data_IF_440745482683
#
_entry.id   IF_440745482683
#
_cell.length_a   1.000
_cell.length_b   1.000
_cell.length_c   1.000
_cell.angle_alpha   90.00
_cell.angle_beta   90.00
_cell.angle_gamma   90.00
#
_symmetry.space_group_name_H-M   'P 1'
#
loop_
_entity.id
_entity.type
_entity.pdbx_description
1 polymer ?
#
# COMPACT_ATOMS: atom_id res chain seq x y z
N UNK A 1 -28.24 -48.61 -28.85
CA UNK A 1 -26.92 -49.17 -28.15
C UNK A 1 -25.77 -47.92 -28.67
N UNK A 2 -26.02 -47.04 -29.24
CA UNK A 2 -25.74 -45.95 -28.46
C UNK A 2 -24.60 -44.95 -27.79
N UNK A 3 -23.56 -44.52 -28.79
CA UNK A 3 -22.57 -43.52 -29.01
C UNK A 3 -22.60 -42.44 -27.93
N UNK A 4 -24.21 -41.94 -26.51
CA UNK A 4 -24.36 -40.60 -25.98
C UNK A 4 -22.78 -41.18 -24.74
N UNK A 5 -22.73 -42.97 -24.28
CA UNK A 5 -22.07 -43.05 -22.92
C UNK A 5 -20.59 -42.62 -23.12
N UNK A 6 -19.87 -42.33 -23.79
CA UNK A 6 -18.79 -42.29 -24.49
C UNK A 6 -18.16 -41.00 -23.91
N UNK A 7 -19.19 -40.36 -24.74
CA UNK A 7 -19.11 -38.71 -24.96
C UNK A 7 -19.12 -38.28 -23.43
N UNK A 8 -19.79 -38.65 -22.37
CA UNK A 8 -20.23 -38.04 -21.13
C UNK A 8 -18.85 -38.49 -20.06
N UNK A 9 -18.48 -39.48 -20.51
CA UNK A 9 -17.57 -39.64 -19.38
C UNK A 9 -15.79 -38.80 -19.33
N UNK A 10 -15.69 -39.18 -21.15
CA UNK A 10 -14.14 -37.79 -21.97
C UNK A 10 -14.83 -35.96 -21.43
N UNK A 11 -16.19 -35.55 -21.58
CA UNK A 11 -16.57 -34.19 -20.58
C UNK A 11 -16.56 -34.11 -19.69
N UNK A 12 -16.96 -35.08 -18.94
CA UNK A 12 -16.72 -35.01 -17.03
C UNK A 12 -15.54 -35.12 -16.70
N UNK A 13 -14.70 -35.97 -17.27
CA UNK A 13 -13.00 -35.67 -16.76
C UNK A 13 -12.67 -34.35 -16.82
N UNK A 14 -12.54 -33.54 -18.05
CA UNK A 14 -12.53 -32.08 -18.32
C UNK A 14 -13.12 -30.95 -17.35
N UNK A 15 -13.88 -31.58 -16.68
CA UNK A 15 -14.63 -30.30 -15.79
C UNK A 15 -13.96 -30.60 -14.34
N UNK A 16 -13.88 -31.59 -14.41
CA UNK A 16 -13.27 -32.19 -13.10
C UNK A 16 -11.62 -31.48 -12.69
N UNK A 17 -10.81 -31.34 -13.82
CA UNK A 17 -8.97 -30.91 -13.81
C UNK A 17 -9.84 -29.34 -13.62
N UNK A 18 -10.78 -28.75 -13.82
CA UNK A 18 -10.68 -27.37 -13.55
C UNK A 18 -11.11 -26.86 -12.57
N UNK A 19 -11.48 -27.69 -11.09
CA UNK A 19 -11.50 -27.01 -9.80
C UNK A 19 -10.53 -27.12 -9.15
N UNK A 20 -9.11 -27.40 -9.56
CA UNK A 20 -8.08 -27.27 -9.03
C UNK A 20 -7.57 -25.47 -9.02
N UNK A 21 -8.87 -24.73 -8.46
CA UNK A 21 -8.33 -23.30 -8.13
C UNK A 21 -7.17 -23.35 -7.10
N UNK A 22 -5.79 -22.72 -7.78
CA UNK A 22 -4.95 -22.49 -6.81
C UNK A 22 -4.90 -21.49 -6.00
N UNK A 23 -4.99 -22.03 -4.71
CA UNK A 23 -5.18 -21.36 -3.74
C UNK A 23 -3.59 -20.42 -2.91
N UNK A 24 -3.33 -19.36 -3.96
CA UNK A 24 -1.93 -18.82 -3.97
C UNK A 24 -1.92 -18.22 -2.90
N UNK A 25 -0.75 -19.05 -1.73
CA UNK A 25 -0.52 -17.95 -1.15
C UNK A 25 0.06 -16.97 -1.31
N UNK A 26 -0.35 -15.59 -1.01
CA UNK A 26 -0.05 -14.35 -1.57
C UNK A 26 1.41 -13.96 -0.28
N UNK A 27 2.30 -14.10 -1.18
CA UNK A 27 3.73 -13.53 -0.63
C UNK A 27 3.55 -12.24 -0.39
N UNK A 28 4.29 -11.44 0.86
CA UNK A 28 4.54 -10.28 1.09
C UNK A 28 5.05 -9.34 -0.05
N UNK A 29 3.94 -8.28 -0.36
CA UNK A 29 3.98 -7.44 -1.37
C UNK A 29 5.01 -5.92 -1.35
N UNK A 30 5.38 -5.71 -1.91
CA UNK A 30 6.37 -4.16 -2.34
C UNK A 30 5.58 -3.14 -2.86
N UNK A 31 5.53 -2.27 -2.50
CA UNK A 31 3.80 -1.21 -2.54
C UNK A 31 4.49 -0.04 -2.74
N UNK A 32 4.72 0.73 -4.38
CA UNK A 32 5.14 1.98 -4.58
C UNK A 32 4.34 3.07 -3.61
N UNK A 33 4.25 3.95 -3.28
CA UNK A 33 3.67 4.75 -2.84
C UNK A 33 3.69 5.72 -3.94
N UNK A 34 2.07 6.22 -4.24
CA UNK A 34 1.63 7.07 -5.69
C UNK A 34 2.02 6.47 -6.65
N UNK A 35 2.42 5.21 -6.94
CA UNK A 35 2.70 4.52 -8.13
C UNK A 35 4.01 5.42 -8.81
N UNK A 36 3.42 5.54 -10.45
CA UNK A 36 4.89 6.28 -11.24
C UNK A 36 5.14 8.29 -10.13
N UNK A 37 3.78 8.48 -9.36
CA UNK A 37 3.83 9.70 -9.41
C UNK A 37 4.84 9.92 -7.93
N UNK A 38 5.01 8.91 -7.01
CA UNK A 38 5.94 9.08 -6.46
C UNK A 38 4.68 9.76 -4.68
N UNK A 39 6.06 9.95 -3.95
CA UNK A 39 5.23 10.49 -2.70
C UNK A 39 5.76 11.69 -2.81
N UNK A 40 4.31 12.74 -3.17
CA UNK A 40 4.54 14.44 -3.40
C UNK A 40 3.34 14.65 -3.20
N UNK A 41 2.89 16.05 -2.84
CA UNK A 41 1.68 16.57 -3.11
C UNK A 41 1.07 16.71 -4.56
N UNK A 42 -0.28 16.37 -4.80
CA UNK A 42 -1.08 16.96 -6.07
C UNK A 42 -1.15 15.17 -6.13
N UNK A 43 -0.28 13.68 -5.71
CA UNK A 43 -0.67 12.51 -5.95
C UNK A 43 -2.39 12.41 -4.93
N UNK A 44 -3.08 11.54 -5.68
CA UNK A 44 -4.65 11.14 -5.30
C UNK A 44 -3.86 10.36 -4.04
N UNK A 45 -4.01 9.95 -2.93
CA UNK A 45 -4.03 9.07 -2.09
C UNK A 45 -4.88 7.59 -2.31
N UNK A 46 -6.04 8.74 -2.24
CA UNK A 46 -7.28 8.15 -1.71
C UNK A 46 -7.85 7.06 -2.65
N UNK A 47 -7.18 7.37 -4.11
CA UNK A 47 -7.68 6.36 -5.03
C UNK A 47 -6.70 5.57 -5.36
N UNK A 48 -5.04 5.78 -5.29
CA UNK A 48 -4.31 4.96 -5.25
C UNK A 48 -4.33 4.16 -3.51
N UNK A 49 -4.69 4.57 -2.78
CA UNK A 49 -4.95 3.39 -1.73
C UNK A 49 -5.97 2.38 -1.71
N UNK A 50 -7.33 2.70 -2.29
CA UNK A 50 -7.99 1.59 -2.78
C UNK A 50 -7.89 0.95 -3.97
N UNK A 51 -6.91 1.39 -4.48
CA UNK A 51 -6.28 -0.01 -5.48
C UNK A 51 -5.47 -0.73 -5.44
N UNK A 52 -4.88 -0.13 -4.55
CA UNK A 52 -3.56 -1.22 -4.12
C UNK A 52 -4.45 -2.17 -2.32
N UNK A 53 -5.58 -1.72 -1.94
CA UNK A 53 -6.47 -2.65 -0.61
C UNK A 53 -6.77 -4.17 -1.48
N UNK A 54 -6.21 -4.82 -0.62
CA UNK A 54 -6.05 -4.92 0.92
C UNK A 54 -4.38 -4.99 0.94
N UNK A 55 -4.11 -3.71 1.95
CA UNK A 55 -2.97 -3.99 2.79
C UNK A 55 -2.61 -5.64 3.27
N UNK A 56 -1.68 -6.23 3.43
CA UNK A 56 -1.70 -7.08 4.42
C UNK A 56 -0.13 -6.56 5.23
N UNK A 57 -0.29 -7.38 6.51
CA UNK A 57 0.80 -7.64 7.13
C UNK A 57 1.85 -8.10 6.74
N UNK A 58 3.71 -7.49 6.61
CA UNK A 58 4.31 -7.49 5.77
C UNK A 58 4.40 -7.23 4.93
N UNK A 59 3.54 -6.49 4.05
CA UNK A 59 3.80 -5.71 3.13
C UNK A 59 4.34 -5.16 3.70
N UNK A 60 5.49 -4.51 2.49
CA UNK A 60 6.49 -2.62 2.34
C UNK A 60 5.69 -1.94 1.60
N UNK A 61 5.81 -0.95 2.37
CA UNK A 61 5.48 0.50 1.19
C UNK A 61 6.83 1.04 1.34
N UNK A 62 6.71 1.83 0.00
CA UNK A 62 8.15 2.40 -0.21
C UNK A 62 7.63 3.45 -0.97
N UNK A 63 8.47 4.56 -0.32
CA UNK A 63 8.29 6.23 0.04
C UNK A 63 9.28 6.56 -1.36
N UNK A 64 9.05 6.84 -2.55
CA UNK A 64 10.27 7.36 -3.38
C UNK A 64 9.79 8.86 -3.60
N UNK A 65 11.04 10.11 -2.92
CA UNK A 65 10.80 11.47 -3.51
C UNK A 65 12.48 12.03 -3.69
N UNK A 66 12.45 13.01 -4.13
CA UNK A 66 13.34 13.76 -4.36
C UNK A 66 14.14 14.55 -3.30
N UNK A 67 15.73 14.24 -3.40
CA UNK A 67 16.44 14.56 -2.50
C UNK A 67 16.67 16.14 -2.27
N UNK A 68 16.87 16.68 -1.16
CA UNK A 68 16.75 18.39 -0.97
C UNK A 68 17.64 19.35 -2.67
N UNK A 69 17.07 19.79 -2.48
CA UNK A 69 17.88 20.71 -3.86
C UNK A 69 17.46 20.49 -5.12
N UNK A 70 16.50 19.29 -5.46
CA UNK A 70 16.40 18.39 -6.58
C UNK A 70 14.76 19.03 -6.49
N UNK A 71 13.45 19.84 -5.33
CA UNK A 71 12.58 19.99 -5.76
C UNK A 71 12.18 20.97 -4.93
N UNK A 72 11.19 21.87 -5.02
CA UNK A 72 10.99 23.32 -4.37
C UNK A 72 10.10 22.88 -3.04
N UNK A 73 9.82 21.79 -2.91
CA UNK A 73 9.76 21.12 -1.49
C UNK A 73 10.07 19.78 -0.96
N UNK A 74 10.52 19.83 0.46
CA UNK A 74 11.40 18.47 0.84
C UNK A 74 9.97 17.60 0.34
N UNK A 75 10.34 16.35 0.50
CA UNK A 75 9.23 15.35 1.16
C UNK A 75 10.09 14.26 2.12
N UNK A 76 9.31 14.69 3.74
CA UNK A 76 9.24 13.53 4.70
C UNK A 76 8.09 12.37 4.96
N UNK A 77 8.63 11.53 5.66
CA UNK A 77 7.09 10.29 5.75
C UNK A 77 7.26 10.31 7.49
N UNK A 78 6.24 10.95 7.81
CA UNK A 78 6.03 10.82 9.27
C UNK A 78 5.02 9.44 9.69
N UNK A 79 4.89 9.40 10.88
CA UNK A 79 3.61 8.14 11.05
C UNK A 79 3.16 9.01 12.46
N UNK A 80 1.86 9.37 12.24
CA UNK A 80 1.19 9.86 13.42
C UNK A 80 0.31 8.87 14.42
N UNK A 81 0.37 9.50 15.66
CA UNK A 81 0.06 8.95 16.82
C UNK A 81 -1.63 8.51 16.49
N UNK A 82 -2.12 8.77 15.99
CA UNK A 82 -3.63 8.81 15.67
C UNK A 82 -4.17 9.59 15.20
N UNK A 83 -5.90 8.92 14.98
CA UNK A 83 -6.30 9.40 13.41
C UNK A 83 -6.54 11.08 13.88
N UNK A 84 -6.46 11.77 14.36
CA UNK A 84 -6.86 13.17 15.55
C UNK A 84 -5.75 13.95 14.61
N UNK A 85 -4.31 12.92 15.19
CA UNK A 85 -3.20 14.24 14.44
C UNK A 85 -3.27 14.09 13.10
N UNK A 86 -3.76 12.51 12.48
CA UNK A 86 -3.82 12.57 11.36
C UNK A 86 -4.91 13.62 10.65
N UNK A 87 -6.01 13.70 10.72
CA UNK A 87 -7.12 14.64 10.66
C UNK A 87 -6.40 15.98 10.72
N UNK A 88 -5.82 16.83 11.83
CA UNK A 88 -5.91 18.01 11.77
C UNK A 88 -4.01 18.27 11.53
N UNK A 89 -3.41 17.31 10.44
CA UNK A 89 -1.83 17.57 10.11
C UNK A 89 -1.30 17.67 11.51
N UNK A 90 -1.18 17.56 13.22
CA UNK A 90 -0.68 17.38 14.08
C UNK A 90 0.62 16.92 13.97
N UNK A 91 1.54 17.12 14.14
CA UNK A 91 2.82 16.49 14.28
C UNK A 91 3.33 16.13 15.75
N UNK A 92 2.70 16.66 16.99
CA UNK A 92 3.46 16.73 17.85
C UNK A 92 3.41 15.14 18.21
N UNK A 93 4.10 14.38 18.82
CA UNK A 93 4.62 13.44 19.06
C UNK A 93 4.37 12.36 17.74
N UNK A 94 4.37 12.59 16.45
CA UNK A 94 4.64 11.72 15.59
C UNK A 94 5.73 11.18 14.82
N UNK A 95 6.42 10.31 14.46
CA UNK A 95 7.57 9.46 14.47
C UNK A 95 7.89 9.92 13.40
N UNK A 96 9.22 10.58 13.14
CA UNK A 96 10.03 10.81 11.49
C UNK A 96 10.40 9.37 11.45
N UNK A 97 10.17 8.72 10.36
CA UNK A 97 10.54 7.24 9.82
C UNK A 97 11.24 7.76 8.58
N UNK A 98 11.59 8.18 7.82
CA UNK A 98 11.83 8.63 6.76
C UNK A 98 12.28 10.50 6.42
N UNK A 99 13.59 10.76 6.63
CA UNK A 99 14.40 11.95 6.43
C UNK A 99 14.26 12.71 4.56
N UNK A 100 14.24 13.61 4.58
CA UNK A 100 14.58 14.18 3.51
C UNK A 100 15.44 13.56 2.17
N UNK A 101 16.54 12.92 2.76
CA UNK A 101 17.31 12.42 1.73
C UNK A 101 16.63 11.03 1.27
N UNK A 102 16.09 10.23 1.72
CA UNK A 102 15.71 8.66 1.94
C UNK A 102 14.75 8.23 1.33
N UNK A 103 14.30 9.11 0.11
CA UNK A 103 13.65 9.03 -0.90
C UNK A 103 14.10 8.50 -2.02
N UNK A 104 15.43 8.95 -2.12
CA UNK A 104 16.25 8.82 -3.42
C UNK A 104 16.43 7.40 -3.80
N UNK A 105 17.21 7.05 -4.84
CA UNK A 105 17.20 5.80 -5.40
C UNK A 105 16.38 4.60 -5.26
N UNK A 106 16.23 3.90 -4.49
CA UNK A 106 15.52 2.62 -4.11
C UNK A 106 14.21 3.34 -3.10
N UNK A 107 14.34 4.61 -3.06
CA UNK A 107 13.25 5.03 -1.45
C UNK A 107 13.23 4.19 -0.53
N UNK A 108 12.68 5.04 0.62
CA UNK A 108 12.88 4.83 1.94
C UNK A 108 10.97 3.79 2.39
N UNK A 109 12.18 2.78 2.65
CA UNK A 109 11.06 1.38 2.94
C UNK A 109 10.35 1.59 4.12
N UNK A 110 9.14 1.21 4.26
CA UNK A 110 8.53 0.72 5.68
C UNK A 110 7.34 -0.88 5.10
N UNK A 111 7.43 -1.17 6.46
CA UNK A 111 6.83 -3.00 6.75
C UNK A 111 5.70 -2.27 7.31
N UNK A 112 4.84 -2.76 6.99
CA UNK A 112 3.39 -2.85 7.33
C UNK A 112 3.15 -4.20 8.85
N UNK A 113 4.29 -4.32 9.72
CA UNK A 113 4.39 -5.31 10.51
C UNK A 113 3.09 -5.36 11.92
N UNK A 114 1.99 -4.49 11.96
CA UNK A 114 1.18 -4.44 13.01
C UNK A 114 -0.08 -4.29 12.31
N UNK A 115 -0.96 -4.83 12.91
CA UNK A 115 -2.54 -5.17 12.98
C UNK A 115 -3.28 -4.10 13.18
N UNK A 116 -2.38 -2.40 12.50
CA UNK A 116 -2.78 -1.38 13.14
C UNK A 116 -3.15 -0.19 12.18
N UNK A 117 -4.03 0.64 12.26
CA UNK A 117 -3.98 1.82 11.00
C UNK A 117 -2.30 2.35 11.50
N UNK A 118 -2.05 2.66 10.36
CA UNK A 118 -0.71 3.69 9.90
C UNK A 118 -1.01 4.86 9.27
N UNK A 119 -0.95 6.39 9.81
CA UNK A 119 -1.41 7.57 9.58
C UNK A 119 -0.11 7.67 9.12
N UNK A 120 0.13 7.56 7.69
CA UNK A 120 0.90 8.50 6.92
C UNK A 120 1.31 9.60 6.69
N UNK A 121 1.80 10.65 6.69
CA UNK A 121 2.10 12.23 6.14
C UNK A 121 2.88 13.12 5.66
N UNK A 122 3.90 13.92 5.18
CA UNK A 122 4.23 14.74 5.18
C UNK A 122 4.21 16.29 5.74
N UNK A 123 5.31 16.38 6.53
CA UNK A 123 4.90 17.85 7.32
C UNK A 123 5.14 18.86 6.88
N UNK A 124 5.67 19.00 5.39
CA UNK A 124 6.59 19.52 4.97
C UNK A 124 5.77 21.27 4.15
N UNK A 125 6.49 22.64 3.94
CA UNK A 125 5.68 23.37 3.63
C UNK A 125 4.45 23.92 4.63
N UNK A 126 4.93 23.38 5.92
CA UNK A 126 4.04 24.29 7.13
C UNK A 126 2.73 23.38 7.10
N UNK A 127 2.83 22.02 6.96
CA UNK A 127 1.83 21.21 6.47
C UNK A 127 0.48 21.28 5.94
N UNK A 128 1.03 22.45 5.30
CA UNK A 128 -0.38 22.52 4.29
C UNK A 128 -0.83 21.65 3.78
N UNK A 129 0.02 21.23 2.78
CA UNK A 129 -0.26 20.36 2.24
C UNK A 129 -0.80 18.79 2.59
N UNK A 130 -0.53 18.96 4.21
CA UNK A 130 -1.46 17.82 4.63
C UNK A 130 -2.47 17.64 4.90
N UNK A 131 -3.10 18.98 5.64
CA UNK A 131 -4.36 19.55 5.76
C UNK A 131 -5.22 19.62 4.62
N UNK A 132 -4.65 20.10 3.31
CA UNK A 132 -5.23 19.59 1.67
C UNK A 132 -5.37 18.35 1.53
N UNK A 133 -4.80 17.11 2.30
CA UNK A 133 -4.79 16.13 2.11
C UNK A 133 -3.95 15.48 0.60
N UNK A 134 -3.58 16.58 0.49
CA UNK A 134 -2.10 15.85 -0.87
C UNK A 134 -1.28 15.12 -0.25
N UNK A 135 -0.49 14.95 0.74
CA UNK A 135 0.38 14.47 1.01
C UNK A 135 -0.08 13.43 2.61
N UNK A 136 -0.85 12.51 2.64
CA UNK A 136 -1.37 11.98 3.66
C UNK A 136 -2.39 10.92 3.54
N UNK A 137 -2.47 9.67 4.17
CA UNK A 137 -3.32 8.26 3.50
C UNK A 137 -3.27 7.58 5.08
N UNK A 138 -3.73 6.76 5.03
CA UNK A 138 -4.70 5.53 6.07
C UNK A 138 -3.62 4.10 5.67
N UNK A 139 -2.74 2.94 6.09
CA UNK A 139 -3.20 2.14 5.76
C UNK A 139 -3.73 1.18 6.78
N UNK A 140 -4.30 0.48 6.15
CA UNK A 140 -4.87 -0.67 7.22
C UNK A 140 -4.38 -1.96 6.89
N UNK A 141 -3.71 -2.74 7.25
CA UNK A 141 -3.05 -4.10 6.85
C UNK A 141 -3.95 -5.08 7.94
N UNK A 142 -4.30 -5.92 6.91
CA UNK A 142 -4.98 -7.23 7.83
C UNK A 142 -4.14 -8.14 7.75
N UNK A 143 -4.42 -9.21 8.22
CA UNK A 143 -4.30 -10.81 8.31
C UNK A 143 -4.62 -11.64 6.68
N UNK A 144 -3.53 -11.95 6.15
CA UNK A 144 -3.44 -13.21 4.69
C UNK A 144 -4.33 -13.94 5.52
N UNK A 145 -5.77 -14.74 5.16
CA UNK A 145 -6.45 -15.67 5.08
C UNK A 145 -5.26 -16.95 4.27
N UNK A 146 -4.91 -17.60 5.36
CA UNK A 146 -4.44 -18.39 5.06
C UNK A 146 -5.42 -19.87 5.08
N UNK A 147 -5.70 -19.94 3.78
CA UNK A 147 -6.99 -21.02 3.55
C UNK A 147 -5.90 -22.62 4.11
N UNK A 148 -6.01 -23.33 4.61
CA UNK A 148 -5.75 -24.12 5.34
C UNK A 148 -6.56 -25.41 4.29
#
# INVERSE_FOLDING_TARGET
MDFSSTRMLAQGLFVFLMLSTMAEATKPRTILVGDSQGWRAGTNYTQWAIQNSPFHINDTLVFKYPPPGNSTVTQSVYLLPNLWSYITCEFRGAKLLGNASEGDDEGFKVALNESKPYYFASAEGNSYDCLAGLTKFIAVPSTRSTTS
#
